data_IF_834218024371
#
_entry.id   IF_834218024371
#
_cell.length_a   1.000
_cell.length_b   1.000
_cell.length_c   1.000
_cell.angle_alpha   90.00
_cell.angle_beta   90.00
_cell.angle_gamma   90.00
#
_symmetry.space_group_name_H-M   'P 1'
#
loop_
_entity.id
_entity.type
_entity.pdbx_description
1 polymer ?
#
# COMPACT_ATOMS: atom_id res chain seq x y z
N UNK A 1 11.91 9.69 10.43
CA UNK A 1 10.98 9.01 9.15
C UNK A 1 10.00 9.91 8.69
N UNK A 2 10.07 10.31 8.03
CA UNK A 2 9.25 12.03 7.34
C UNK A 2 8.06 10.74 6.13
N UNK A 3 7.22 10.36 6.90
CA UNK A 3 6.28 9.54 5.63
C UNK A 3 5.86 11.25 4.43
N UNK A 4 6.76 10.79 3.69
CA UNK A 4 6.07 12.27 2.47
C UNK A 4 4.69 11.56 1.71
N UNK A 5 3.38 12.11 2.59
CA UNK A 5 2.36 10.99 2.22
C UNK A 5 1.39 12.38 2.12
N UNK A 6 1.92 13.77 1.68
CA UNK A 6 1.10 15.12 1.94
C UNK A 6 0.78 15.27 0.08
N UNK A 7 -0.78 15.36 0.16
CA UNK A 7 -1.16 15.20 -1.14
C UNK A 7 -2.79 14.50 -1.30
N UNK A 8 -3.10 14.66 -2.36
CA UNK A 8 -4.78 14.14 -2.33
C UNK A 8 -5.26 12.55 -2.55
N UNK A 9 -3.85 12.01 -1.91
CA UNK A 9 -3.96 10.09 -1.66
C UNK A 9 -3.25 10.28 -0.41
N UNK A 10 -3.49 11.00 0.38
CA UNK A 10 -2.89 10.69 1.68
C UNK A 10 -4.00 9.97 2.53
N UNK A 11 -3.23 9.06 3.23
CA UNK A 11 -4.34 7.95 4.24
C UNK A 11 -5.22 8.81 5.40
N UNK A 12 -6.13 8.99 5.79
CA UNK A 12 -6.79 9.56 6.81
C UNK A 12 -5.72 9.33 7.86
N UNK A 13 -5.98 10.79 8.50
CA UNK A 13 -5.11 10.63 9.56
C UNK A 13 -5.83 11.31 10.56
N UNK A 14 -5.98 10.56 12.56
CA UNK A 14 -6.23 11.34 13.43
C UNK A 14 -5.25 12.07 13.99
N UNK A 15 -4.71 13.38 14.22
CA UNK A 15 -3.63 13.64 15.03
C UNK A 15 -2.13 13.57 14.17
N UNK A 16 -2.35 13.29 13.38
CA UNK A 16 -1.01 12.87 12.13
C UNK A 16 -0.44 11.56 11.91
N UNK A 17 -1.31 10.41 12.81
CA UNK A 17 -0.88 9.23 12.81
C UNK A 17 -2.54 8.23 11.41
N UNK A 18 -1.52 7.14 10.89
CA UNK A 18 -3.05 6.80 9.83
C UNK A 18 -4.02 6.25 10.92
N UNK A 19 -5.08 6.11 10.21
CA UNK A 19 -6.34 5.66 11.09
C UNK A 19 -6.74 4.34 10.46
N UNK A 20 -7.05 3.40 11.27
CA UNK A 20 -7.75 2.13 10.49
C UNK A 20 -9.00 1.72 11.35
N UNK A 21 -9.82 1.58 10.40
CA UNK A 21 -11.31 1.25 10.57
C UNK A 21 -11.67 -0.61 10.61
N UNK A 22 -10.26 -1.18 10.36
CA UNK A 22 -10.35 -2.62 10.34
C UNK A 22 -8.98 -3.24 10.48
N UNK A 23 -8.84 -4.12 11.25
CA UNK A 23 -7.86 -5.32 11.47
C UNK A 23 -7.10 -5.40 10.25
N UNK A 24 -7.36 -5.27 9.20
CA UNK A 24 -6.96 -5.47 7.84
C UNK A 24 -5.74 -4.82 7.40
N UNK A 25 -6.12 -3.10 7.50
CA UNK A 25 -5.78 -1.87 6.93
C UNK A 25 -4.45 -1.17 7.94
N UNK A 26 -4.64 -1.68 8.55
CA UNK A 26 -3.65 -1.74 9.60
C UNK A 26 -2.01 -2.62 9.01
N UNK A 27 -2.48 -4.41 8.57
CA UNK A 27 -1.42 -5.01 7.50
C UNK A 27 -1.56 -4.74 6.86
N UNK A 28 -2.06 -4.10 5.93
CA UNK A 28 -1.67 -3.52 4.58
C UNK A 28 -0.85 -2.14 5.09
N UNK A 29 -1.07 -1.69 5.53
CA UNK A 29 -0.20 -0.48 5.57
C UNK A 29 1.53 -0.96 6.22
N UNK A 30 1.74 -2.10 7.00
CA UNK A 30 2.70 -2.47 7.84
C UNK A 30 3.57 -3.14 6.84
N UNK A 31 2.45 -3.88 6.07
CA UNK A 31 3.64 -4.86 4.89
C UNK A 31 4.22 -3.53 4.00
N UNK A 32 3.23 -2.91 3.41
CA UNK A 32 4.09 -2.21 2.21
C UNK A 32 4.99 -1.25 2.85
N UNK A 33 4.65 -0.77 3.93
CA UNK A 33 5.84 -0.30 5.16
C UNK A 33 7.11 -0.78 4.98
N UNK A 34 6.69 -2.44 4.88
CA UNK A 34 7.88 -2.84 5.13
C UNK A 34 8.79 -3.57 4.06
N UNK A 35 8.03 -3.50 2.32
CA UNK A 35 8.44 -3.87 1.23
C UNK A 35 9.15 -2.27 0.94
N UNK A 36 8.79 -1.42 1.50
CA UNK A 36 9.54 0.26 0.55
C UNK A 36 10.63 -0.12 1.86
N UNK A 37 10.91 0.15 2.62
CA UNK A 37 12.30 -0.55 3.55
C UNK A 37 13.20 -1.07 3.33
N UNK A 38 12.56 -2.46 2.94
CA UNK A 38 13.74 -3.53 2.49
C UNK A 38 13.97 -3.42 0.79
N UNK A 39 13.47 -2.96 -0.09
CA UNK A 39 13.46 -3.20 -1.32
C UNK A 39 13.50 -1.85 -2.06
N UNK A 40 13.25 -0.77 -1.59
CA UNK A 40 13.11 1.05 -2.21
C UNK A 40 13.85 1.52 -0.97
N UNK A 41 14.72 1.10 -0.31
CA UNK A 41 15.77 1.77 0.94
C UNK A 41 14.59 3.46 1.52
N UNK A 42 13.09 2.69 1.56
CA UNK A 42 12.80 3.62 2.47
C UNK A 42 11.96 4.61 1.52
N UNK A 43 12.17 5.01 0.24
CA UNK A 43 11.71 5.44 -0.86
C UNK A 43 10.39 4.98 -1.46
N UNK A 44 9.17 5.78 -0.92
CA UNK A 44 7.48 5.50 -0.94
C UNK A 44 7.37 6.13 -2.45
N UNK A 45 8.42 6.52 -3.26
CA UNK A 45 7.39 6.89 -4.84
C UNK A 45 7.47 5.86 -5.36
N UNK A 46 8.15 5.11 -5.57
CA UNK A 46 7.69 3.49 -6.21
C UNK A 46 6.00 3.31 -5.82
N UNK A 47 5.81 2.80 -4.32
CA UNK A 47 4.54 3.06 -3.56
C UNK A 47 3.16 3.38 -4.39
N UNK A 48 3.82 5.17 -4.19
CA UNK A 48 2.74 6.19 -4.74
C UNK A 48 2.42 6.53 -6.07
N UNK A 49 3.55 6.22 -7.07
CA UNK A 49 2.81 5.87 -8.48
C UNK A 49 1.86 4.83 -8.37
N UNK A 50 2.08 3.44 -8.04
CA UNK A 50 0.77 2.63 -8.10
C UNK A 50 -0.36 2.69 -7.72
N UNK A 51 -0.43 3.47 -6.53
CA UNK A 51 -1.57 3.77 -5.04
C UNK A 51 -2.46 4.86 -6.13
N UNK A 52 -1.59 6.40 -6.78
CA UNK A 52 -2.13 7.13 -7.88
C UNK A 52 -3.08 6.14 -8.51
N UNK A 53 -1.95 5.58 -9.08
CA UNK A 53 -2.48 4.65 -10.62
C UNK A 53 -3.84 3.62 -10.45
N UNK A 54 -4.01 2.88 -9.27
CA UNK A 54 -4.84 2.25 -8.52
C UNK A 54 -6.22 3.00 -8.08
N UNK A 55 -5.85 4.25 -7.66
CA UNK A 55 -6.86 5.01 -7.15
C UNK A 55 -7.71 5.94 -9.08
N UNK A 56 -7.13 5.81 -9.47
CA UNK A 56 -6.95 6.88 -10.68
C UNK A 56 -7.41 5.64 -11.60
N UNK A 57 -7.39 4.05 -11.79
CA UNK A 57 -8.13 3.14 -12.71
C UNK A 57 -9.85 2.73 -11.76
N UNK A 58 -10.04 2.84 -10.90
CA UNK A 58 -11.26 3.40 -9.99
C UNK A 58 -11.27 4.18 -8.99
N UNK A 59 -11.71 5.35 -9.42
CA UNK A 59 -11.70 6.57 -7.96
C UNK A 59 -13.12 6.04 -7.09
N UNK A 60 -14.23 5.55 -7.02
CA UNK A 60 -15.22 4.72 -6.39
C UNK A 60 -14.56 3.66 -5.31
N UNK A 61 -13.09 3.05 -5.75
CA UNK A 61 -13.05 2.16 -4.74
C UNK A 61 -12.60 3.04 -3.08
N UNK A 62 -13.00 2.10 -2.32
CA UNK A 62 -12.51 2.25 -1.16
C UNK A 62 -10.94 2.41 -1.03
N UNK A 63 -10.26 3.71 -0.07
CA UNK A 63 -9.07 4.16 -0.17
C UNK A 63 -7.94 2.76 0.30
N UNK A 64 -8.80 2.41 0.98
CA UNK A 64 -7.41 1.43 1.65
C UNK A 64 -7.87 0.03 0.94
N UNK A 65 -8.87 -0.14 -0.34
CA UNK A 65 -8.87 -1.67 -1.17
C UNK A 65 -7.57 -0.85 -1.83
N UNK A 66 -7.61 0.32 -2.40
CA UNK A 66 -6.41 0.98 -3.79
C UNK A 66 -5.25 1.02 -3.12
N UNK A 67 -4.91 1.06 -1.64
CA UNK A 67 -3.87 0.72 -0.85
C UNK A 67 -3.16 -0.83 -1.31
N UNK A 68 -4.34 -1.67 -1.23
CA UNK A 68 -3.77 -3.03 -1.21
C UNK A 68 -3.60 -3.52 -2.87
N UNK A 69 -4.21 -2.93 -3.60
CA UNK A 69 -4.04 -3.48 -5.59
C UNK A 69 -2.68 -2.45 -5.60
N UNK A 70 -2.55 -0.81 -4.53
CA UNK A 70 -1.43 -0.83 -4.77
C UNK A 70 0.30 -1.33 -4.88
N UNK A 71 -0.02 -2.22 -3.33
CA UNK A 71 0.75 -2.93 -3.02
C UNK A 71 0.80 -4.27 -3.83
N UNK A 72 -0.12 -4.92 -4.27
CA UNK A 72 -0.07 -6.09 -5.04
C UNK A 72 0.70 -5.81 -6.28
N UNK A 73 0.28 -4.51 -7.07
CA UNK A 73 1.38 -3.80 -8.12
C UNK A 73 2.71 -3.88 -8.24
N UNK A 74 3.15 -3.34 -6.79
CA UNK A 74 4.28 -2.96 -6.52
C UNK A 74 5.39 -4.48 -6.08
N UNK A 75 4.73 -5.20 -5.56
CA UNK A 75 5.77 -6.40 -5.29
C UNK A 75 5.86 -7.33 -6.44
N UNK A 76 4.39 -7.60 -7.43
CA UNK A 76 4.73 -8.24 -8.38
C UNK A 76 5.59 -7.42 -9.94
N UNK A 77 5.64 -6.07 -9.60
CA UNK A 77 6.90 -5.29 -10.20
C UNK A 77 7.90 -5.40 -9.97
N UNK A 78 8.38 -6.16 -8.55
CA UNK A 78 9.72 -5.89 -7.72
C UNK A 78 9.70 -7.30 -8.06
N UNK A 79 9.13 -7.94 -8.56
CA UNK A 79 9.83 -9.31 -8.94
C UNK A 79 10.04 -10.53 -7.58
N UNK A 80 9.07 -9.89 -6.01
CA UNK A 80 9.03 -10.20 -4.71
C UNK A 80 7.98 -11.51 -4.64
N UNK A 81 7.07 -11.23 -5.26
CA UNK A 81 6.42 -12.48 -5.24
C UNK A 81 5.73 -12.93 -7.23
N UNK A 82 5.88 -14.26 -7.14
CA UNK A 82 5.29 -14.70 -8.53
C UNK A 82 3.83 -14.75 -8.23
N UNK A 83 3.02 -14.66 -9.04
CA UNK A 83 1.56 -13.79 -9.23
C UNK A 83 1.26 -15.20 -7.66
N UNK A 84 1.85 -16.54 -7.64
CA UNK A 84 0.70 -17.81 -6.98
C UNK A 84 1.08 -17.09 -5.39
N UNK A 85 2.13 -16.28 -5.04
CA UNK A 85 2.15 -16.65 -3.55
C UNK A 85 1.00 -15.67 -2.80
N UNK A 86 0.32 -14.73 -3.54
CA UNK A 86 -0.34 -13.96 -2.58
C UNK A 86 -1.40 -14.67 -2.41
N UNK A 87 -2.21 -15.88 -2.87
CA UNK A 87 -3.64 -17.07 -2.90
C UNK A 87 -3.00 -17.67 -1.34
N UNK A 88 -1.93 -17.88 -0.87
CA UNK A 88 -1.61 -18.91 0.08
C UNK A 88 -1.62 -18.50 1.52
N UNK A 89 -1.90 -17.10 1.98
CA UNK A 89 -1.84 -16.40 2.98
C UNK A 89 -3.43 -15.84 2.93
N UNK A 90 -4.12 -16.14 2.22
CA UNK A 90 -5.86 -15.88 2.81
C UNK A 90 -6.56 -17.33 3.55
N UNK A 91 -6.01 -18.59 3.32
CA UNK A 91 -6.33 -19.76 4.05
C UNK A 91 -6.23 -19.76 5.21
N UNK A 92 -5.34 -19.31 5.83
CA UNK A 92 -4.49 -19.44 7.48
C UNK A 92 -5.05 -18.09 7.79
#
# INVERSE_FOLDING_TARGET
MRLDLDGTAAPPRRNGEPVFDAPWQGRVFGLAAGVVARRFDGDWAPFRRCLVDAIADRPERAYWDSWTAALEELVVGAGLLGRDAVARRIAD
#
